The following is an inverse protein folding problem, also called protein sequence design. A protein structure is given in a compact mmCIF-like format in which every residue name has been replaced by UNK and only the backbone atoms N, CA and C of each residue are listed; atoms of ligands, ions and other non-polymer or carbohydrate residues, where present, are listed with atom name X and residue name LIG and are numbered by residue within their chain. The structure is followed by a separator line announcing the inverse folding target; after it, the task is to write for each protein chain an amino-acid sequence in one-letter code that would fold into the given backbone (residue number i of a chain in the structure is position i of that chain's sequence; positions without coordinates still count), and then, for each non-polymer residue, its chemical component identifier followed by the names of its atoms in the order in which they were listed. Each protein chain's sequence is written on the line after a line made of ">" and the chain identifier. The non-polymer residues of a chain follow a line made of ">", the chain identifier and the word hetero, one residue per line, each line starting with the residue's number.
data_IF_614908965766
#
_entry.id   IF_614908965766
#
_cell.length_a   1.000
_cell.length_b   1.000
_cell.length_c   1.000
_cell.angle_alpha   90.00
_cell.angle_beta   90.00
_cell.angle_gamma   90.00
#
_symmetry.space_group_name_H-M   'P 1'
#
loop_
_entity.id
_entity.type
_entity.pdbx_description
1 polymer ?
#
# COMPACT_ATOMS: atom_id res chain seq x y z
N UNK A 1 -49.31 25.51 -20.28
CA UNK A 1 -48.14 25.76 -19.80
C UNK A 1 -47.83 25.69 -18.32
N UNK A 2 -49.01 25.43 -17.60
CA UNK A 2 -48.55 24.83 -16.62
C UNK A 2 -48.48 23.06 -16.08
N UNK A 3 -48.49 22.18 -16.99
CA UNK A 3 -48.23 20.70 -17.43
C UNK A 3 -46.26 20.43 -17.05
N UNK A 4 -45.91 21.77 -17.66
CA UNK A 4 -44.37 21.23 -17.90
C UNK A 4 -44.01 21.82 -16.28
N UNK A 5 -44.18 22.93 -15.47
CA UNK A 5 -43.56 22.88 -14.44
C UNK A 5 -44.30 22.05 -13.23
N UNK A 6 -45.18 21.32 -13.33
CA UNK A 6 -45.30 20.41 -12.18
C UNK A 6 -44.92 19.78 -12.54
N UNK A 7 -44.25 19.02 -13.91
CA UNK A 7 -43.84 17.76 -14.22
C UNK A 7 -42.06 18.25 -14.06
N UNK A 8 -41.79 19.03 -13.91
CA UNK A 8 -40.50 19.64 -13.35
C UNK A 8 -40.11 19.67 -11.81
N UNK A 9 -41.08 19.89 -11.22
CA UNK A 9 -41.21 19.85 -9.74
C UNK A 9 -41.49 18.37 -9.10
N UNK A 10 -42.31 17.30 -9.55
CA UNK A 10 -42.47 16.21 -9.18
C UNK A 10 -41.29 15.32 -9.75
N UNK A 11 -40.33 15.85 -10.78
CA UNK A 11 -39.02 14.92 -10.99
C UNK A 11 -37.75 15.94 -10.11
N UNK A 12 -38.10 16.48 -9.51
CA UNK A 12 -37.35 17.47 -8.03
C UNK A 12 -37.29 16.84 -7.05
N UNK A 13 -38.71 16.43 -6.78
CA UNK A 13 -38.63 15.79 -5.31
C UNK A 13 -38.37 14.92 -5.65
N UNK A 14 -38.60 13.56 -6.23
CA UNK A 14 -38.06 12.29 -6.57
C UNK A 14 -36.29 12.31 -6.74
N UNK A 15 -35.65 12.92 -7.41
CA UNK A 15 -34.57 13.09 -7.13
C UNK A 15 -33.83 13.57 -5.75
N UNK A 16 -34.45 14.19 -5.08
CA UNK A 16 -34.60 14.39 -3.81
C UNK A 16 -34.32 13.70 -2.64
N UNK A 17 -35.04 13.01 -3.26
CA UNK A 17 -35.57 11.79 -2.42
C UNK A 17 -34.64 10.49 -2.51
N UNK A 18 -34.27 10.61 -3.09
CA UNK A 18 -32.81 9.54 -3.52
C UNK A 18 -31.59 9.89 -3.47
N UNK A 19 -31.71 11.19 -3.38
CA UNK A 19 -30.27 11.72 -2.66
C UNK A 19 -30.02 11.95 -1.31
N UNK A 20 -31.24 11.83 -0.78
CA UNK A 20 -31.58 11.83 0.57
C UNK A 20 -31.07 10.45 1.38
N UNK A 21 -31.76 9.40 0.50
CA UNK A 21 -31.24 8.21 0.73
C UNK A 21 -29.69 7.85 0.29
N UNK A 22 -29.21 8.05 -0.74
CA UNK A 22 -28.10 8.47 -0.87
C UNK A 22 -27.01 8.57 -0.04
N UNK A 23 -27.08 10.03 0.59
CA UNK A 23 -26.23 10.41 1.56
C UNK A 23 -26.53 9.24 2.80
N UNK A 24 -27.88 8.93 3.45
CA UNK A 24 -27.83 8.04 4.62
C UNK A 24 -26.83 7.24 4.14
N UNK A 25 -27.06 6.19 3.13
CA UNK A 25 -26.86 5.00 2.70
C UNK A 25 -24.83 5.18 2.96
N UNK A 26 -24.43 6.77 2.59
CA UNK A 26 -22.81 7.08 2.37
C UNK A 26 -22.81 6.92 3.77
N UNK A 27 -23.22 7.50 4.83
CA UNK A 27 -23.33 7.76 5.89
C UNK A 27 -23.15 6.34 6.97
N UNK A 28 -24.09 5.22 6.60
CA UNK A 28 -23.80 4.21 7.02
C UNK A 28 -22.70 3.37 6.54
N UNK A 29 -22.19 3.19 5.61
CA UNK A 29 -20.96 3.03 4.71
C UNK A 29 -19.99 3.07 5.44
N UNK A 30 -19.65 4.55 5.71
CA UNK A 30 -18.63 5.11 6.48
C UNK A 30 -18.57 4.64 8.26
N UNK A 31 -19.79 4.70 8.67
CA UNK A 31 -19.77 4.04 9.73
C UNK A 31 -19.35 2.50 9.88
N UNK A 32 -20.04 1.94 9.22
CA UNK A 32 -19.46 0.33 8.48
C UNK A 32 -18.11 -0.03 8.85
N UNK A 33 -17.25 1.02 8.09
CA UNK A 33 -16.31 1.20 7.46
C UNK A 33 -14.95 1.92 9.02
N UNK A 34 -15.73 2.54 9.47
CA UNK A 34 -14.91 2.65 10.72
C UNK A 34 -14.89 1.85 11.81
N UNK A 35 -16.01 0.96 12.15
CA UNK A 35 -16.77 -0.22 13.29
C UNK A 35 -15.52 -0.82 13.06
N UNK A 36 -15.64 -1.65 11.41
CA UNK A 36 -14.50 -2.25 11.05
C UNK A 36 -13.02 -2.49 11.10
N UNK A 37 -12.67 -1.12 11.17
CA UNK A 37 -11.51 -0.30 11.45
C UNK A 37 -11.05 -0.56 12.88
N UNK A 38 -11.94 -0.01 13.89
CA UNK A 38 -11.55 -0.38 14.80
C UNK A 38 -11.82 -1.55 15.89
N UNK A 39 -12.55 -2.44 15.07
CA UNK A 39 -12.39 -3.90 15.80
C UNK A 39 -11.16 -4.76 15.47
N UNK A 40 -10.99 -4.31 13.77
CA UNK A 40 -9.32 -5.17 13.31
C UNK A 40 -8.18 -4.19 14.49
N UNK A 41 -8.40 -3.09 14.61
CA UNK A 41 -7.28 -2.32 15.26
C UNK A 41 -6.96 -3.02 16.71
N UNK A 42 -8.53 -3.34 17.66
CA UNK A 42 -8.14 -3.76 18.66
C UNK A 42 -7.56 -4.94 19.01
N UNK A 43 -8.25 -6.34 17.89
CA UNK A 43 -7.77 -7.72 17.50
C UNK A 43 -6.21 -7.47 17.43
N UNK A 44 -5.72 -6.99 16.24
CA UNK A 44 -4.56 -6.60 16.53
C UNK A 44 -3.80 -6.77 17.28
N UNK A 45 -3.85 -4.91 17.97
CA UNK A 45 -3.21 -4.51 19.37
C UNK A 45 -3.13 -5.54 20.44
N UNK A 46 -4.29 -6.68 20.69
CA UNK A 46 -4.32 -8.19 21.46
C UNK A 46 -3.46 -8.90 21.59
N UNK A 47 -3.31 -9.25 20.08
CA UNK A 47 -2.56 -10.48 19.40
C UNK A 47 -0.55 -10.01 19.25
N UNK A 48 -0.74 -8.28 18.86
CA UNK A 48 0.34 -7.78 19.04
C UNK A 48 0.91 -7.75 20.69
N UNK A 49 0.09 -7.36 21.54
CA UNK A 49 0.92 -7.34 22.74
C UNK A 49 1.18 -8.61 23.29
N UNK A 50 0.40 -9.89 23.12
CA UNK A 50 0.69 -11.34 23.62
C UNK A 50 2.31 -11.70 23.05
N UNK A 51 2.58 -11.24 21.90
CA UNK A 51 3.54 -11.73 21.04
C UNK A 51 4.72 -10.49 21.51
N UNK A 52 4.41 -9.92 21.85
CA UNK A 52 5.59 -9.05 22.34
C UNK A 52 5.63 -9.49 23.82
N UNK A 53 4.76 -9.68 25.00
CA UNK A 53 5.26 -10.55 26.29
C UNK A 53 6.30 -11.49 25.82
N UNK A 54 5.99 -12.31 24.77
CA UNK A 54 6.49 -13.76 25.26
C UNK A 54 7.68 -13.16 24.01
N UNK A 55 7.92 -12.23 23.37
CA UNK A 55 9.45 -11.88 22.93
C UNK A 55 10.19 -11.33 23.84
N UNK A 56 9.50 -10.14 24.93
CA UNK A 56 10.36 -9.48 25.71
C UNK A 56 10.94 -10.58 26.92
N UNK A 57 10.38 -11.78 27.58
CA UNK A 57 9.84 -12.94 27.77
C UNK A 57 11.53 -13.94 27.08
N UNK A 58 11.46 -13.87 25.92
CA UNK A 58 12.45 -14.73 25.44
C UNK A 58 13.96 -13.85 25.12
N UNK A 59 13.74 -12.93 24.93
CA UNK A 59 14.71 -11.78 25.19
C UNK A 59 15.82 -12.15 26.51
N UNK A 60 14.68 -11.98 27.50
CA UNK A 60 15.31 -12.13 29.17
C UNK A 60 15.83 -13.37 28.69
N UNK A 61 15.58 -14.67 28.41
CA UNK A 61 15.41 -15.95 28.16
C UNK A 61 17.40 -16.24 27.49
N UNK A 62 16.75 -15.14 26.65
CA UNK A 62 18.52 -15.43 25.71
C UNK A 62 19.30 -14.76 26.26
N UNK A 63 19.73 -13.89 26.95
CA UNK A 63 20.14 -13.20 27.64
C UNK A 63 20.63 -13.97 29.01
N UNK A 64 20.20 -14.74 29.43
CA UNK A 64 20.17 -16.13 30.96
C UNK A 64 21.37 -17.13 30.32
N UNK A 65 20.47 -17.59 28.94
CA UNK A 65 20.83 -18.58 28.45
C UNK A 65 22.79 -18.31 27.76
N UNK A 66 22.73 -16.64 27.49
CA UNK A 66 24.48 -16.14 26.75
C UNK A 66 25.63 -16.62 28.11
N UNK A 67 25.07 -16.13 29.06
CA UNK A 67 25.08 -16.19 30.89
C UNK A 67 25.89 -17.51 30.84
N UNK A 68 25.21 -18.03 30.27
CA UNK A 68 25.74 -19.64 30.86
C UNK A 68 27.06 -20.38 29.66
N UNK A 69 27.43 -19.68 28.69
CA UNK A 69 28.52 -19.96 27.67
C UNK A 69 29.49 -18.70 28.16
N UNK A 70 30.66 -19.80 28.64
CA UNK A 70 32.15 -19.13 29.29
C UNK A 70 33.24 -18.56 27.95
N UNK A 71 32.15 -17.40 27.49
CA UNK A 71 32.97 -16.67 26.52
C UNK A 71 34.35 -15.94 26.58
N UNK A 72 34.71 -15.85 27.87
CA UNK A 72 35.81 -15.55 28.68
C UNK A 72 37.32 -16.09 28.22
N UNK A 73 36.88 -17.60 28.49
CA UNK A 73 37.19 -18.62 28.05
C UNK A 73 36.84 -19.59 26.81
N UNK A 74 36.85 -18.26 25.84
CA UNK A 74 36.59 -19.33 24.66
C UNK A 74 35.94 -20.24 24.12
N UNK A 75 34.76 -20.27 24.85
CA UNK A 75 33.82 -20.90 24.84
C UNK A 75 32.44 -20.36 23.68
N UNK A 76 32.25 -20.70 22.65
CA UNK A 76 31.55 -20.60 21.60
C UNK A 76 29.86 -21.02 21.89
N UNK A 77 29.78 -22.48 22.27
CA UNK A 77 28.62 -23.31 22.36
C UNK A 77 28.44 -23.92 23.14
N UNK A 78 27.48 -24.43 24.13
CA UNK A 78 26.55 -25.21 24.80
C UNK A 78 25.60 -26.56 24.57
N UNK A 79 25.78 -27.44 24.17
CA UNK A 79 24.83 -28.56 23.69
C UNK A 79 24.17 -29.17 24.54
N UNK A 80 22.71 -29.27 24.29
CA UNK A 80 22.03 -30.36 25.51
C UNK A 80 20.72 -30.80 24.93
N UNK A 81 19.92 -32.03 25.39
CA UNK A 81 19.08 -32.73 24.94
C UNK A 81 17.79 -31.99 24.09
N UNK A 82 17.80 -30.71 24.32
CA UNK A 82 16.64 -29.89 23.52
C UNK A 82 17.58 -28.98 22.12
N UNK A 83 19.10 -29.19 22.53
CA UNK A 83 19.20 -28.53 21.74
C UNK A 83 20.73 -27.48 21.77
N UNK A 84 21.32 -27.11 20.71
CA UNK A 84 22.62 -26.12 20.94
C UNK A 84 22.09 -24.71 21.48
N UNK A 85 22.77 -24.04 22.25
CA UNK A 85 22.99 -22.88 22.30
C UNK A 85 24.53 -22.10 21.97
N UNK A 86 24.19 -21.03 21.37
CA UNK A 86 25.67 -20.88 20.79
C UNK A 86 25.55 -18.95 20.81
N UNK A 87 26.89 -18.14 21.33
CA UNK A 87 27.40 -17.13 21.10
C UNK A 87 27.63 -16.64 19.99
N UNK A 88 26.90 -15.76 19.01
CA UNK A 88 27.68 -15.34 18.07
C UNK A 88 27.66 -13.61 17.89
N UNK A 89 28.70 -12.99 17.29
CA UNK A 89 28.23 -12.08 16.84
C UNK A 89 27.49 -11.26 15.51
N UNK A 90 26.39 -11.05 15.70
CA UNK A 90 25.54 -10.73 14.66
C UNK A 90 26.32 -9.28 13.80
N UNK A 91 26.47 -9.81 12.59
CA UNK A 91 27.09 -8.74 11.12
C UNK A 91 26.30 -7.35 11.20
N UNK A 92 26.96 -6.17 10.74
CA UNK A 92 26.11 -4.82 10.65
C UNK A 92 25.20 -4.88 9.55
N UNK A 93 23.97 -4.38 10.19
CA UNK A 93 22.69 -4.56 9.60
C UNK A 93 22.68 -3.03 9.04
N UNK A 94 22.48 -2.84 7.67
CA UNK A 94 22.66 -1.52 6.47
C UNK A 94 20.98 -1.13 6.44
N UNK A 95 20.72 0.14 6.87
CA UNK A 95 19.34 0.45 6.54
C UNK A 95 19.63 1.97 5.71
N UNK A 96 19.27 1.42 4.48
CA UNK A 96 19.28 2.16 3.23
C UNK A 96 18.26 3.59 3.15
N UNK A 97 17.95 3.30 3.73
CA UNK A 97 16.63 4.81 3.68
C UNK A 97 15.97 4.66 2.64
N UNK A 98 14.96 5.82 2.07
CA UNK A 98 14.20 5.74 1.27
C UNK A 98 14.49 6.60 0.14
N UNK A 99 13.94 7.10 -1.07
CA UNK A 99 14.39 7.59 -2.50
C UNK A 99 15.35 8.99 -2.20
N UNK A 100 14.48 9.77 -1.03
CA UNK A 100 15.43 11.14 -0.82
C UNK A 100 16.53 10.94 -0.13
N UNK A 101 16.73 9.83 0.99
CA UNK A 101 18.05 9.43 1.65
C UNK A 101 19.40 9.16 0.58
N UNK A 102 18.59 7.93 -0.04
CA UNK A 102 19.58 7.39 -1.08
C UNK A 102 20.13 8.82 -2.28
N UNK A 103 19.19 9.27 -2.99
CA UNK A 103 19.46 10.16 -3.42
C UNK A 103 20.69 11.23 -2.94
N UNK A 104 20.71 11.68 -1.62
CA UNK A 104 21.57 12.15 -0.94
C UNK A 104 22.92 11.60 -1.04
N UNK A 105 22.86 10.31 -0.80
CA UNK A 105 24.17 9.26 -0.71
C UNK A 105 24.66 8.88 -2.50
N UNK A 106 23.78 9.26 -3.11
CA UNK A 106 24.14 8.91 -4.36
C UNK A 106 24.91 10.07 -4.79
N UNK A 107 24.91 11.46 -4.46
CA UNK A 107 25.51 12.52 -4.80
C UNK A 107 27.17 12.36 -4.18
N UNK A 108 27.42 12.00 -2.90
CA UNK A 108 28.69 11.97 -1.89
C UNK A 108 29.63 10.13 -2.09
N UNK A 109 28.70 9.06 -2.83
CA UNK A 109 29.21 7.91 -3.36
C UNK A 109 29.64 7.91 -4.79
N UNK A 110 31.25 7.37 -4.92
CA UNK A 110 31.66 7.19 -6.56
C UNK A 110 30.51 6.65 -7.34
N UNK A 111 30.89 6.90 -8.57
CA UNK A 111 30.33 7.08 -9.88
C UNK A 111 30.29 5.15 -10.16
N UNK A 112 31.38 4.51 -9.18
CA UNK A 112 31.43 3.04 -9.94
C UNK A 112 30.61 2.69 -8.73
N UNK A 113 29.56 2.59 -7.61
CA UNK A 113 28.93 2.52 -6.84
C UNK A 113 27.27 2.17 -7.15
N UNK A 114 27.29 3.22 -8.25
CA UNK A 114 26.01 3.51 -8.94
C UNK A 114 25.42 2.58 -9.29
N UNK A 115 24.55 2.43 -9.58
CA UNK A 115 23.82 1.81 -10.97
C UNK A 115 23.12 2.39 -11.81
N UNK A 116 23.15 2.55 -13.21
CA UNK A 116 21.67 3.12 -14.10
C UNK A 116 21.13 2.31 -14.47
N UNK A 117 19.92 3.05 -14.60
CA UNK A 117 18.14 2.43 -15.05
C UNK A 117 17.58 3.10 -15.70
N UNK A 118 17.70 2.73 -17.22
CA UNK A 118 16.47 3.44 -18.06
C UNK A 118 15.08 3.36 -17.76
N UNK A 119 14.43 4.38 -17.69
CA UNK A 119 12.78 4.10 -17.15
C UNK A 119 11.84 4.93 -18.88
N UNK A 120 11.44 4.12 -18.49
CA UNK A 120 10.38 4.59 -19.62
C UNK A 120 9.66 5.50 -19.30
N UNK A 121 9.38 6.44 -20.19
CA UNK A 121 8.78 7.79 -20.10
C UNK A 121 6.80 7.70 -20.49
N UNK A 122 6.17 7.52 -19.43
CA UNK A 122 5.18 7.08 -19.89
C UNK A 122 4.22 8.51 -20.12
N UNK A 123 4.72 9.54 -19.95
CA UNK A 123 3.91 11.08 -20.47
C UNK A 123 3.66 10.92 -21.76
N UNK A 124 5.02 10.69 -22.36
CA UNK A 124 5.19 10.78 -23.85
C UNK A 124 4.41 9.41 -24.50
N UNK A 125 4.14 8.47 -24.00
CA UNK A 125 3.20 7.31 -24.69
C UNK A 125 1.68 7.52 -24.48
N UNK A 126 1.70 8.32 -23.64
CA UNK A 126 -0.04 8.99 -23.20
C UNK A 126 -0.39 9.65 -24.09
N UNK A 127 0.44 10.52 -24.71
CA UNK A 127 0.01 11.78 -25.85
C UNK A 127 0.58 10.62 -27.14
N UNK A 128 1.15 10.03 -27.59
CA UNK A 128 1.48 9.74 -28.48
C UNK A 128 0.60 8.14 -29.45
N UNK A 129 -0.06 8.26 -28.16
CA UNK A 129 -0.97 6.37 -28.33
C UNK A 129 -2.39 6.84 -28.26
N UNK A 130 -3.29 6.13 -28.94
CA UNK A 130 -4.81 6.03 -29.17
C UNK A 130 -5.42 4.58 -28.25
N UNK A 131 -5.90 4.68 -27.67
CA UNK A 131 -6.29 3.36 -27.10
C UNK A 131 -8.00 2.39 -28.09
N UNK A 132 -8.46 1.27 -28.71
CA UNK A 132 -8.85 0.79 -29.56
C UNK A 132 -9.75 0.26 -28.85
N UNK A 133 -10.93 -0.48 -29.19
CA UNK A 133 -12.31 -0.30 -28.25
C UNK A 133 -12.12 -1.51 -27.84
N UNK A 134 -11.13 -2.32 -28.32
CA UNK A 134 -10.45 -4.01 -27.88
C UNK A 134 -9.65 -3.91 -26.40
N UNK A 135 -9.07 -2.32 -26.57
CA UNK A 135 -8.13 -2.30 -25.20
C UNK A 135 -6.58 -2.24 -25.44
N UNK A 136 -6.35 -2.21 -27.06
CA UNK A 136 -5.10 -2.97 -27.44
C UNK A 136 -4.37 -0.71 -27.48
N UNK A 137 -2.89 -0.65 -27.24
CA UNK A 137 -3.09 0.79 -27.33
C UNK A 137 -1.97 0.84 -28.91
N UNK A 138 -2.40 1.92 -29.98
CA UNK A 138 -1.89 2.20 -31.01
C UNK A 138 -1.08 3.32 -31.07
N UNK A 139 -0.08 3.37 -31.72
CA UNK A 139 1.21 4.94 -31.89
C UNK A 139 -0.11 5.43 -32.86
N UNK A 140 0.11 6.53 -32.58
CA UNK A 140 -0.71 7.50 -33.66
C UNK A 140 0.35 7.60 -34.81
N UNK A 141 1.70 7.83 -35.08
CA UNK A 141 2.24 8.11 -36.05
C UNK A 141 2.51 6.66 -37.04
N UNK A 142 2.72 5.71 -36.83
CA UNK A 142 3.18 4.65 -37.63
C UNK A 142 1.75 3.52 -37.25
N UNK A 143 0.92 3.17 -36.14
CA UNK A 143 -0.42 2.68 -36.66
C UNK A 143 -0.12 1.38 -35.72
N UNK A 144 1.59 0.96 -35.52
CA UNK A 144 1.88 -0.01 -34.87
C UNK A 144 1.06 -0.32 -33.35
N UNK A 145 0.63 -1.72 -33.39
CA UNK A 145 0.37 -2.41 -31.76
C UNK A 145 1.43 -2.15 -30.55
N UNK A 146 1.51 -1.47 -29.51
CA UNK A 146 2.58 -1.79 -28.89
C UNK A 146 2.27 -3.21 -27.79
N UNK A 147 2.67 -3.81 -27.46
CA UNK A 147 2.63 -5.10 -27.05
C UNK A 147 3.12 -4.99 -25.88
N UNK A 148 2.30 -5.42 -24.54
CA UNK A 148 2.26 -4.95 -23.33
C UNK A 148 1.36 -3.86 -22.81
N UNK A 149 1.19 -2.95 -23.69
CA UNK A 149 0.34 -1.68 -23.20
C UNK A 149 -1.00 -2.25 -23.39
N UNK A 150 -2.13 -1.86 -22.52
CA UNK A 150 -3.49 -2.01 -22.13
C UNK A 150 -4.05 -0.79 -21.42
N UNK A 151 -4.94 -0.63 -21.91
CA UNK A 151 -6.21 0.63 -21.73
C UNK A 151 -7.56 0.31 -21.93
N UNK A 152 -7.98 0.53 -20.69
CA UNK A 152 -9.62 1.00 -21.25
C UNK A 152 -10.60 2.09 -21.61
N UNK A 153 -10.82 1.95 -22.68
CA UNK A 153 -11.94 2.53 -23.47
C UNK A 153 -12.73 3.76 -22.79
N UNK A 154 -12.70 5.12 -22.30
CA UNK A 154 -13.69 5.37 -21.62
C UNK A 154 -14.86 6.05 -22.67
N UNK A 155 -16.01 6.07 -22.00
CA UNK A 155 -17.63 6.18 -22.65
C UNK A 155 -18.72 5.89 -21.82
N UNK A 156 -18.87 5.33 -20.75
CA UNK A 156 -20.26 4.81 -19.85
C UNK A 156 -20.40 6.18 -19.34
N UNK A 157 -21.40 7.14 -19.60
CA UNK A 157 -21.88 8.08 -18.95
C UNK A 157 -22.28 7.04 -17.15
N UNK A 158 -21.48 8.43 -16.47
CA UNK A 158 -21.76 7.69 -15.24
C UNK A 158 -22.83 9.33 -14.10
N UNK A 159 -23.00 8.98 -13.01
CA UNK A 159 -23.89 9.66 -12.54
C UNK A 159 -22.92 10.37 -11.51
N UNK A 160 -22.62 11.34 -11.64
CA UNK A 160 -21.60 11.85 -10.74
C UNK A 160 -22.11 12.70 -9.61
N UNK A 161 -22.62 12.41 -8.30
CA UNK A 161 -23.38 13.09 -7.45
C UNK A 161 -22.24 14.28 -7.02
N UNK A 162 -22.25 15.66 -6.90
CA UNK A 162 -21.53 16.79 -6.22
C UNK A 162 -22.21 17.53 -4.97
N UNK A 163 -22.10 16.88 -3.95
CA UNK A 163 -23.11 17.30 -2.87
C UNK A 163 -22.07 18.69 -2.34
N UNK A 164 -23.20 19.95 -2.31
CA UNK A 164 -22.11 20.96 -1.60
C UNK A 164 -21.82 20.64 -0.07
N UNK A 165 -20.95 20.75 0.51
CA UNK A 165 -20.05 20.20 1.61
C UNK A 165 -20.82 20.82 2.63
#
# INVERSE_FOLDING_TARGET
>A
MNNQVEFEADKAVAINQRLRQYKKNKKLIEEAKASEKAEIDEVKSFYESKIKRAEDDNAILMTELLGFIDTEHGQTSVSTSMGNVQARTTSDSWKWGGAVAQRKAMKQLPSDLLKTVTELDKAKIKGATTITDDGKVVLNETGEIIEGLSGVKGGKKQCVIRLDR
#
